data_IF_398633229920
#
_entry.id   IF_398633229920
#
_cell.length_a   1.000
_cell.length_b   1.000
_cell.length_c   1.000
_cell.angle_alpha   90.00
_cell.angle_beta   90.00
_cell.angle_gamma   90.00
#
_symmetry.space_group_name_H-M   'P 1'
#
loop_
_entity.id
_entity.type
_entity.pdbx_description
1 polymer ?
#
# COMPACT_ATOMS: atom_id res chain seq x y z
N UNK A 1 -103.58 54.22 20.93
CA UNK A 1 -103.35 52.97 20.93
C UNK A 1 -102.51 52.39 20.59
N UNK A 2 -101.51 51.13 21.20
CA UNK A 2 -100.46 50.82 20.66
C UNK A 2 -100.71 49.91 19.13
N UNK A 3 -99.60 50.51 18.29
CA UNK A 3 -99.89 49.45 16.83
C UNK A 3 -99.92 48.14 16.81
N UNK A 4 -100.31 47.23 15.85
CA UNK A 4 -100.76 46.43 15.69
C UNK A 4 -99.17 45.68 15.46
N UNK A 5 -98.20 46.42 14.78
CA UNK A 5 -96.74 46.31 14.88
C UNK A 5 -96.46 46.10 16.55
N UNK A 6 -96.56 46.68 17.37
CA UNK A 6 -95.98 46.51 18.82
C UNK A 6 -96.39 45.19 19.64
N UNK A 7 -97.75 44.69 19.45
CA UNK A 7 -98.13 43.69 19.66
C UNK A 7 -97.31 42.49 19.04
N UNK A 8 -97.12 42.63 17.60
CA UNK A 8 -95.97 41.36 17.12
C UNK A 8 -94.61 41.20 17.40
N UNK A 9 -94.39 42.44 17.83
CA UNK A 9 -92.82 42.61 18.03
C UNK A 9 -92.97 42.04 20.16
N UNK A 10 -93.73 42.34 20.68
CA UNK A 10 -93.94 41.87 21.88
C UNK A 10 -94.26 40.65 21.78
N UNK A 11 -94.82 39.90 21.09
CA UNK A 11 -95.24 38.75 20.48
C UNK A 11 -93.90 37.85 20.31
N UNK A 12 -92.95 38.11 19.59
CA UNK A 12 -92.23 37.59 18.87
C UNK A 12 -91.01 37.52 19.82
N UNK A 13 -90.57 38.11 20.65
CA UNK A 13 -89.65 38.32 21.52
C UNK A 13 -90.45 37.33 23.10
N UNK A 14 -91.59 37.35 23.28
CA UNK A 14 -91.90 37.14 24.74
C UNK A 14 -93.04 35.61 24.27
N UNK A 15 -91.90 34.82 23.67
CA UNK A 15 -93.14 33.62 23.43
C UNK A 15 -94.19 33.11 24.85
N UNK A 16 -93.78 32.91 26.02
CA UNK A 16 -94.23 32.56 27.18
C UNK A 16 -95.79 33.19 27.34
N UNK A 17 -95.80 34.49 26.39
CA UNK A 17 -97.31 35.11 27.23
C UNK A 17 -97.47 36.05 26.06
N UNK A 18 -98.50 35.50 24.88
CA UNK A 18 -98.61 36.04 23.64
C UNK A 18 -100.02 36.85 24.26
N UNK A 19 -99.67 38.62 23.69
CA UNK A 19 -100.52 39.46 24.00
C UNK A 19 -101.73 39.55 22.88
N UNK A 20 -102.79 39.62 23.57
CA UNK A 20 -103.89 40.23 21.83
C UNK A 20 -104.35 41.23 22.27
N UNK A 21 -104.98 41.69 21.64
CA UNK A 21 -105.44 43.56 21.40
C UNK A 21 -106.68 43.77 22.73
N UNK A 22 -107.63 42.87 22.61
CA UNK A 22 -108.46 42.49 23.47
C UNK A 22 -108.03 42.22 25.29
N UNK A 23 -106.40 41.94 25.45
CA UNK A 23 -106.65 42.17 26.67
C UNK A 23 -105.52 43.65 26.83
N UNK A 24 -104.86 44.20 25.68
CA UNK A 24 -104.52 45.41 25.59
C UNK A 24 -105.50 46.56 26.12
N UNK A 25 -107.27 46.00 25.51
CA UNK A 25 -107.91 47.23 25.49
C UNK A 25 -108.77 47.03 26.88
N UNK A 26 -109.24 46.03 27.60
CA UNK A 26 -108.90 46.11 28.69
C UNK A 26 -108.12 44.92 29.86
N UNK A 27 -107.30 46.00 30.26
CA UNK A 27 -106.03 44.96 31.12
C UNK A 27 -106.51 44.02 32.42
N UNK A 28 -106.03 43.35 32.69
CA UNK A 28 -106.61 42.37 33.87
C UNK A 28 -105.04 42.79 34.94
N UNK A 29 -105.32 42.45 36.35
CA UNK A 29 -104.13 42.36 36.92
C UNK A 29 -103.46 40.59 36.92
N UNK A 30 -104.47 39.72 36.48
CA UNK A 30 -104.15 38.62 36.51
C UNK A 30 -102.78 38.63 35.49
N UNK A 31 -103.40 38.91 34.10
CA UNK A 31 -102.72 38.88 32.72
C UNK A 31 -101.60 40.33 32.88
N UNK A 32 -101.54 41.32 33.89
CA UNK A 32 -100.44 42.22 33.24
C UNK A 32 -99.34 41.41 34.78
N UNK A 33 -99.80 40.67 35.53
CA UNK A 33 -98.69 40.30 36.30
C UNK A 33 -98.13 39.08 35.39
N UNK A 34 -99.18 38.39 34.42
CA UNK A 34 -98.41 36.92 33.88
C UNK A 34 -97.20 38.12 32.73
N UNK A 35 -97.63 38.58 32.26
CA UNK A 35 -96.50 39.82 31.25
C UNK A 35 -95.75 40.03 31.97
N UNK A 36 -95.84 41.30 33.00
CA UNK A 36 -94.42 41.56 33.65
C UNK A 36 -93.60 40.35 33.96
N UNK A 37 -93.84 39.18 34.75
CA UNK A 37 -93.18 38.07 34.89
C UNK A 37 -92.85 37.51 33.65
N UNK A 38 -93.20 37.37 32.77
CA UNK A 38 -92.94 36.84 31.05
C UNK A 38 -91.35 37.54 31.04
N UNK A 39 -91.71 38.97 31.14
CA UNK A 39 -90.66 39.64 30.69
C UNK A 39 -89.26 40.18 31.92
N UNK A 40 -89.78 39.81 32.98
CA UNK A 40 -88.21 39.49 33.98
C UNK A 40 -87.65 38.28 33.22
N UNK A 41 -88.01 37.15 32.91
CA UNK A 41 -87.76 35.88 32.80
C UNK A 41 -86.75 36.05 31.39
N UNK A 42 -87.27 37.19 30.29
CA UNK A 42 -86.45 37.37 29.38
C UNK A 42 -84.92 37.51 30.18
N UNK A 43 -84.79 38.46 31.05
CA UNK A 43 -83.98 38.95 31.42
C UNK A 43 -82.73 37.49 31.71
N UNK A 44 -83.33 36.44 32.04
CA UNK A 44 -82.80 35.33 32.99
C UNK A 44 -83.26 35.26 34.69
N UNK A 45 -83.98 35.86 34.59
CA UNK A 45 -84.86 35.71 36.13
C UNK A 45 -85.91 35.00 36.78
N UNK A 46 -85.35 34.18 37.87
CA UNK A 46 -86.18 32.77 37.85
C UNK A 46 -87.17 33.57 38.79
N UNK A 47 -88.34 34.11 38.49
CA UNK A 47 -89.59 34.48 38.68
C UNK A 47 -90.63 33.54 38.89
N UNK A 48 -91.51 32.95 39.85
CA UNK A 48 -92.46 32.28 40.11
C UNK A 48 -93.76 32.81 40.72
N UNK A 49 -95.02 32.55 40.16
CA UNK A 49 -95.56 33.15 41.05
C UNK A 49 -96.93 32.19 42.35
N UNK A 50 -97.03 32.74 43.07
CA UNK A 50 -97.43 32.22 44.23
C UNK A 50 -98.59 31.27 43.98
N UNK A 51 -98.63 30.23 44.26
CA UNK A 51 -99.79 29.05 44.23
C UNK A 51 -100.89 29.66 45.35
N UNK A 52 -100.63 30.29 45.89
CA UNK A 52 -101.28 30.85 47.21
C UNK A 52 -103.40 31.44 47.10
N UNK A 53 -103.73 31.33 47.84
CA UNK A 53 -105.15 32.12 47.73
C UNK A 53 -104.92 33.35 47.43
N UNK A 54 -106.29 33.64 46.44
CA UNK A 54 -106.09 35.24 46.46
C UNK A 54 -106.56 35.85 47.33
N UNK A 55 -105.62 37.11 47.68
CA UNK A 55 -105.56 38.03 48.39
C UNK A 55 -104.78 37.15 49.85
N UNK A 56 -103.85 36.22 49.60
CA UNK A 56 -103.39 35.73 50.84
C UNK A 56 -101.86 36.85 50.74
N UNK A 57 -101.31 37.15 52.08
CA UNK A 57 -100.38 37.53 52.39
C UNK A 57 -98.92 37.72 51.40
N UNK A 58 -98.99 36.63 50.95
CA UNK A 58 -97.72 35.87 49.73
C UNK A 58 -97.61 36.64 48.93
N UNK A 59 -98.96 36.18 48.32
CA UNK A 59 -99.49 36.84 47.06
C UNK A 59 -99.36 38.57 46.40
N UNK A 60 -99.55 39.11 47.91
CA UNK A 60 -99.56 40.58 48.44
C UNK A 60 -98.16 40.98 48.09
N UNK A 61 -97.18 40.29 48.76
CA UNK A 61 -96.04 40.60 49.03
C UNK A 61 -94.79 40.29 47.69
N UNK A 62 -95.61 39.16 46.77
CA UNK A 62 -95.07 38.81 45.57
C UNK A 62 -95.19 39.92 44.55
N UNK A 63 -96.49 40.50 44.69
CA UNK A 63 -96.83 41.74 43.74
C UNK A 63 -96.06 42.49 43.78
N UNK A 64 -96.01 43.13 44.90
CA UNK A 64 -95.19 44.64 45.95
C UNK A 64 -93.31 44.41 45.36
N UNK A 65 -93.24 43.03 45.54
CA UNK A 65 -91.98 43.31 45.02
C UNK A 65 -91.83 43.29 43.27
N UNK A 66 -92.90 42.65 42.65
CA UNK A 66 -92.79 42.42 41.11
C UNK A 66 -93.03 43.88 40.75
N UNK A 67 -93.85 44.86 40.94
CA UNK A 67 -93.90 46.53 40.98
C UNK A 67 -92.60 47.12 40.81
N UNK A 68 -92.06 46.76 42.73
CA UNK A 68 -90.77 47.53 42.48
C UNK A 68 -89.62 47.07 41.52
N UNK A 69 -89.91 45.85 40.68
CA UNK A 69 -88.97 45.15 39.75
C UNK A 69 -88.91 46.03 38.61
N UNK A 70 -90.51 46.18 38.57
CA UNK A 70 -90.88 46.80 36.91
C UNK A 70 -90.10 48.17 37.19
N UNK A 71 -91.03 48.68 38.09
CA UNK A 71 -90.43 50.07 38.65
C UNK A 71 -89.09 50.39 38.05
N UNK A 72 -87.86 49.99 38.74
CA UNK A 72 -86.89 50.06 38.56
C UNK A 72 -86.56 49.88 37.25
N UNK A 73 -86.39 48.95 36.46
CA UNK A 73 -86.36 48.77 35.43
C UNK A 73 -86.89 49.71 34.42
N UNK A 74 -87.91 49.99 34.52
CA UNK A 74 -88.69 51.17 33.82
C UNK A 74 -87.87 52.66 34.38
N UNK A 75 -87.88 53.28 35.08
CA UNK A 75 -87.32 54.21 35.41
C UNK A 75 -85.43 54.08 34.89
N UNK A 76 -85.14 53.41 34.63
CA UNK A 76 -83.86 53.58 33.88
C UNK A 76 -83.83 54.43 32.11
N UNK A 77 -85.34 53.88 31.85
CA UNK A 77 -85.89 54.46 30.76
C UNK A 77 -86.61 55.75 30.30
N UNK A 78 -87.39 55.93 31.81
CA UNK A 78 -88.18 57.20 32.19
C UNK A 78 -88.58 57.41 33.43
N UNK A 79 -87.50 58.22 34.29
CA UNK A 79 -87.43 58.54 35.53
C UNK A 79 -88.71 59.56 35.85
N UNK A 80 -89.39 59.95 34.76
CA UNK A 80 -90.69 60.96 35.03
C UNK A 80 -92.05 60.00 35.67
N UNK A 81 -91.88 59.27 35.37
CA UNK A 81 -93.45 58.43 35.40
C UNK A 81 -92.70 57.11 36.30
N UNK A 82 -94.05 56.77 36.96
CA UNK A 82 -93.86 55.87 38.53
C UNK A 82 -94.70 54.83 38.11
N UNK A 83 -94.63 53.27 37.82
CA UNK A 83 -95.72 51.86 38.20
C UNK A 83 -95.50 51.89 39.48
N UNK A 84 -96.76 52.01 40.27
CA UNK A 84 -97.47 52.08 41.72
C UNK A 84 -97.70 50.49 41.82
N UNK A 85 -97.94 49.46 43.46
CA UNK A 85 -98.94 48.79 43.23
C UNK A 85 -100.32 48.91 42.56
N UNK A 86 -100.80 50.19 42.68
CA UNK A 86 -102.46 50.71 42.03
C UNK A 86 -102.40 50.23 40.76
N UNK A 87 -101.61 50.62 40.04
CA UNK A 87 -101.09 50.34 38.46
C UNK A 87 -101.18 48.97 37.97
N UNK A 88 -101.02 48.28 38.81
CA UNK A 88 -100.87 46.49 38.57
C UNK A 88 -102.56 46.40 39.08
N UNK A 89 -103.27 46.41 40.26
CA UNK A 89 -104.09 46.24 40.89
C UNK A 89 -105.46 46.57 40.14
N UNK A 90 -105.25 48.19 39.23
CA UNK A 90 -106.64 48.25 38.34
C UNK A 90 -105.95 49.28 37.00
N UNK A 91 -105.60 47.75 36.38
CA UNK A 91 -104.45 48.56 34.94
C UNK A 91 -105.47 49.34 34.45
N UNK A 92 -105.09 50.71 33.94
CA UNK A 92 -105.54 50.86 32.71
C UNK A 92 -104.92 51.35 31.50
N UNK A 93 -105.89 51.14 30.35
CA UNK A 93 -105.65 50.73 29.03
C UNK A 93 -104.41 51.64 28.36
N UNK A 94 -104.39 53.50 28.97
CA UNK A 94 -103.31 54.13 28.36
C UNK A 94 -102.01 53.66 29.16
N UNK A 95 -101.98 53.66 30.26
CA UNK A 95 -101.10 53.64 31.57
C UNK A 95 -99.90 52.39 30.92
N UNK A 96 -100.72 51.15 30.91
CA UNK A 96 -100.60 50.10 30.74
C UNK A 96 -99.63 49.79 29.38
N UNK A 97 -100.54 50.24 28.19
CA UNK A 97 -100.01 50.58 26.94
C UNK A 97 -98.04 51.34 27.07
N UNK A 98 -98.64 52.56 27.38
CA UNK A 98 -97.01 53.17 27.65
C UNK A 98 -96.25 52.39 28.15
N UNK A 99 -96.32 52.00 29.55
CA UNK A 99 -95.33 51.12 30.26
C UNK A 99 -94.62 49.80 29.41
N UNK A 100 -95.70 48.80 28.94
CA UNK A 100 -95.21 47.77 27.96
C UNK A 100 -94.41 48.46 27.01
N UNK A 101 -94.99 49.52 26.22
CA UNK A 101 -93.97 50.72 24.93
C UNK A 101 -92.59 50.41 25.52
N UNK A 102 -91.79 50.85 26.69
CA UNK A 102 -90.95 51.47 27.02
C UNK A 102 -89.97 50.08 27.81
N UNK A 103 -90.46 49.34 28.39
CA UNK A 103 -90.18 47.99 28.41
C UNK A 103 -89.44 47.04 27.51
N UNK A 104 -90.49 47.14 26.52
CA UNK A 104 -90.13 46.43 25.16
C UNK A 104 -88.90 47.18 24.71
N UNK A 105 -88.92 48.05 24.29
CA UNK A 105 -87.64 49.22 24.03
C UNK A 105 -86.35 49.22 24.82
N UNK A 106 -86.04 48.91 25.98
CA UNK A 106 -85.41 48.52 27.13
C UNK A 106 -85.11 46.83 26.38
N UNK A 107 -85.85 46.21 26.30
CA UNK A 107 -85.82 44.88 26.34
C UNK A 107 -84.59 44.96 24.91
N UNK A 108 -85.28 45.26 23.52
CA UNK A 108 -84.36 45.57 22.32
C UNK A 108 -82.93 45.69 22.42
N UNK A 109 -82.59 46.60 23.33
CA UNK A 109 -81.56 47.60 23.46
C UNK A 109 -80.95 46.42 24.15
N UNK A 110 -81.39 46.03 25.14
CA UNK A 110 -80.87 44.83 26.12
C UNK A 110 -80.60 43.62 25.18
N UNK A 111 -80.85 43.29 24.29
CA UNK A 111 -80.88 41.67 23.03
C UNK A 111 -79.82 42.63 22.04
N UNK A 112 -79.82 43.94 21.55
CA UNK A 112 -78.60 44.31 20.71
C UNK A 112 -77.18 44.00 21.65
N UNK A 113 -77.32 44.78 22.89
CA UNK A 113 -76.57 44.84 23.45
C UNK A 113 -75.15 43.43 23.45
N UNK A 114 -76.36 42.61 24.24
CA UNK A 114 -76.20 41.26 24.52
C UNK A 114 -75.59 40.56 23.00
N UNK A 115 -75.74 40.69 22.11
CA UNK A 115 -75.50 40.16 20.42
C UNK A 115 -73.99 40.78 20.58
N UNK A 116 -73.94 42.25 20.38
CA UNK A 116 -73.17 42.71 20.07
C UNK A 116 -71.63 42.51 20.87
N UNK A 117 -71.80 42.13 22.65
CA UNK A 117 -70.99 41.68 23.08
C UNK A 117 -70.44 40.40 23.22
N UNK A 118 -71.63 39.42 22.88
CA UNK A 118 -70.99 38.02 22.58
C UNK A 118 -70.07 38.00 21.45
N UNK A 119 -70.97 38.27 20.43
CA UNK A 119 -70.17 38.83 19.09
C UNK A 119 -68.71 39.11 19.11
N UNK A 120 -68.14 40.15 19.91
CA UNK A 120 -66.92 40.70 20.34
C UNK A 120 -66.11 39.54 20.87
N UNK A 121 -66.45 39.11 22.00
CA UNK A 121 -66.29 38.16 22.38
C UNK A 121 -65.63 36.61 22.05
N UNK A 122 -66.95 36.27 21.27
CA UNK A 122 -66.30 34.87 20.24
C UNK A 122 -65.46 35.26 19.14
N UNK A 123 -65.13 36.64 18.72
CA UNK A 123 -64.59 36.96 17.34
C UNK A 123 -63.47 37.47 18.32
N UNK A 124 -62.69 38.03 19.27
CA UNK A 124 -61.48 37.64 19.91
C UNK A 124 -61.16 35.89 20.34
N UNK A 125 -62.28 35.56 20.73
CA UNK A 125 -61.85 33.34 21.09
C UNK A 125 -61.29 32.90 19.49
N UNK A 126 -61.97 33.66 19.09
CA UNK A 126 -61.52 32.91 17.56
C UNK A 126 -60.05 33.23 17.29
N UNK A 127 -59.91 34.58 17.09
CA UNK A 127 -58.31 34.95 16.89
C UNK A 127 -57.50 34.01 17.80
N UNK A 128 -57.81 34.35 19.07
CA UNK A 128 -57.01 33.83 19.98
C UNK A 128 -56.02 32.19 19.64
N UNK A 129 -57.87 31.48 19.02
CA UNK A 129 -57.68 30.01 18.49
C UNK A 129 -56.83 29.96 17.58
N UNK A 130 -56.38 30.79 16.60
CA UNK A 130 -56.16 30.88 15.29
C UNK A 130 -54.69 31.24 15.54
N UNK A 131 -54.41 32.29 16.27
CA UNK A 131 -52.97 32.43 17.14
C UNK A 131 -51.79 31.19 17.47
N UNK A 132 -53.03 30.59 18.42
CA UNK A 132 -52.55 29.22 19.13
C UNK A 132 -51.92 27.96 18.34
N UNK A 133 -52.89 28.02 16.76
CA UNK A 133 -52.72 26.82 16.17
C UNK A 133 -51.24 27.13 15.32
N UNK A 134 -51.25 28.36 14.51
CA UNK A 134 -49.86 29.32 14.60
C UNK A 134 -48.80 29.01 15.06
N UNK A 135 -49.04 29.39 16.43
CA UNK A 135 -47.72 29.32 17.58
C UNK A 135 -47.45 27.19 17.52
N UNK A 136 -48.13 26.50 17.15
CA UNK A 136 -48.19 25.04 17.36
C UNK A 136 -47.12 24.61 15.74
N UNK A 137 -47.86 24.96 14.68
CA UNK A 137 -47.12 24.81 12.99
C UNK A 137 -45.94 25.24 13.70
N UNK A 138 -45.32 26.82 13.92
CA UNK A 138 -43.97 27.51 14.28
C UNK A 138 -43.41 26.76 15.11
N UNK A 139 -43.83 25.96 16.37
CA UNK A 139 -42.86 24.85 17.01
C UNK A 139 -42.64 24.08 16.38
N UNK A 140 -43.51 22.94 15.61
CA UNK A 140 -43.16 21.85 15.07
C UNK A 140 -42.32 21.97 14.02
N UNK A 141 -42.41 23.26 13.31
CA UNK A 141 -41.38 23.18 11.90
C UNK A 141 -40.19 23.59 12.49
N UNK A 142 -39.94 24.42 13.46
CA UNK A 142 -38.59 24.64 13.98
C UNK A 142 -37.88 23.72 14.84
N UNK A 143 -38.78 22.55 15.48
CA UNK A 143 -38.45 21.16 15.99
C UNK A 143 -37.68 20.04 14.85
N UNK A 144 -38.34 20.38 13.50
CA UNK A 144 -38.14 19.47 12.60
C UNK A 144 -36.89 20.14 11.91
N UNK A 145 -36.39 21.12 11.61
CA UNK A 145 -35.11 22.03 11.41
C UNK A 145 -34.35 21.90 12.73
N UNK A 146 -34.60 22.24 13.51
CA UNK A 146 -33.36 21.58 14.82
C UNK A 146 -33.06 20.26 14.78
N UNK A 147 -33.76 19.37 14.69
CA UNK A 147 -33.53 17.69 14.08
C UNK A 147 -32.32 17.65 12.95
N UNK A 148 -33.10 18.28 11.90
CA UNK A 148 -31.84 18.50 10.59
C UNK A 148 -30.60 18.65 10.69
N UNK A 149 -30.45 20.48 11.31
CA UNK A 149 -29.61 20.75 11.70
C UNK A 149 -28.71 19.63 12.93
N UNK A 150 -29.12 19.35 14.04
CA UNK A 150 -28.51 18.44 14.91
C UNK A 150 -27.70 17.13 13.92
N UNK A 151 -28.67 16.21 12.79
CA UNK A 151 -27.75 15.14 12.25
C UNK A 151 -26.74 15.66 11.04
N UNK A 152 -26.80 17.07 10.64
CA UNK A 152 -26.05 17.93 9.77
C UNK A 152 -24.58 18.07 10.78
N UNK A 153 -24.61 18.54 11.89
CA UNK A 153 -23.83 18.52 12.79
C UNK A 153 -22.78 17.26 12.89
N UNK A 154 -23.69 15.95 13.42
CA UNK A 154 -23.39 15.00 13.55
C UNK A 154 -22.11 14.44 12.52
N UNK A 155 -22.77 14.66 11.25
CA UNK A 155 -22.43 13.95 10.12
C UNK A 155 -21.18 14.98 9.74
N UNK A 156 -21.23 16.41 10.23
CA UNK A 156 -19.90 17.28 9.96
C UNK A 156 -18.95 16.59 11.05
N UNK A 157 -19.19 16.37 12.06
CA UNK A 157 -18.30 16.30 13.35
C UNK A 157 -17.77 14.78 12.97
N UNK A 158 -18.41 13.49 12.74
CA UNK A 158 -17.47 12.42 11.43
C UNK A 158 -16.70 12.54 11.02
N UNK A 159 -17.21 13.49 9.93
CA UNK A 159 -16.55 14.14 8.64
C UNK A 159 -14.78 14.26 8.51
N UNK A 160 -15.23 15.43 9.98
CA UNK A 160 -13.69 16.12 10.34
C UNK A 160 -13.26 15.02 11.15
N UNK A 161 -13.71 14.19 11.77
CA UNK A 161 -12.49 13.06 12.70
C UNK A 161 -11.76 12.24 11.32
N UNK A 162 -12.35 12.26 10.33
CA UNK A 162 -12.23 11.49 9.28
C UNK A 162 -11.13 11.91 7.91
N UNK A 163 -11.47 13.15 8.28
CA UNK A 163 -10.30 13.68 6.92
C UNK A 163 -8.70 13.37 7.67
N UNK A 164 -8.49 14.30 9.20
CA UNK A 164 -7.21 13.69 9.72
C UNK A 164 -6.52 11.86 9.55
N UNK A 165 -7.47 11.51 9.48
CA UNK A 165 -7.17 9.67 9.66
C UNK A 165 -6.98 9.51 8.23
N UNK A 166 -7.40 9.51 6.77
CA UNK A 166 -6.94 9.90 5.47
C UNK A 166 -5.95 10.45 5.48
N UNK A 167 -5.76 11.69 5.86
CA UNK A 167 -4.43 12.65 5.62
C UNK A 167 -3.42 12.04 6.24
N UNK A 168 -3.23 11.06 7.38
CA UNK A 168 -2.13 10.36 8.07
C UNK A 168 -2.03 9.10 7.12
N UNK A 169 -3.35 8.69 6.66
CA UNK A 169 -3.07 7.35 5.48
C UNK A 169 -2.26 7.75 4.06
N UNK A 170 -2.64 9.01 3.61
CA UNK A 170 -2.37 9.57 2.74
C UNK A 170 -0.57 9.72 2.76
N UNK A 171 -0.10 10.24 3.80
CA UNK A 171 1.28 10.74 4.16
C UNK A 171 1.92 9.42 4.29
N UNK A 172 1.35 8.26 4.99
CA UNK A 172 2.06 6.75 4.75
C UNK A 172 2.57 6.41 3.52
N UNK A 173 1.31 6.64 3.04
CA UNK A 173 1.09 5.56 1.78
C UNK A 173 2.58 6.31 0.44
N UNK A 174 2.79 7.86 0.57
CA UNK A 174 3.15 8.44 -0.40
C UNK A 174 4.67 8.54 0.68
N UNK A 175 4.99 8.48 1.70
CA UNK A 175 6.54 7.78 2.60
C UNK A 175 7.10 6.47 1.99
N UNK A 176 5.89 5.60 1.79
CA UNK A 176 6.19 4.47 1.51
C UNK A 176 6.49 4.05 -0.14
N UNK A 177 5.33 4.88 -0.91
CA UNK A 177 5.95 5.20 -2.67
C UNK A 177 7.04 5.54 -2.82
N UNK A 178 7.76 6.72 -1.80
CA UNK A 178 9.16 6.95 -1.97
C UNK A 178 10.08 6.47 -1.85
N UNK A 179 9.91 5.48 -0.47
CA UNK A 179 10.92 4.61 -0.29
C UNK A 179 11.24 3.50 -1.80
N UNK A 180 9.96 3.10 -1.99
CA UNK A 180 10.20 2.11 -2.98
C UNK A 180 10.61 2.52 -4.68
N UNK A 181 10.00 3.79 -4.09
CA UNK A 181 11.32 4.42 -5.42
C UNK A 181 12.86 4.57 -5.81
N UNK A 182 13.26 4.93 -4.52
CA UNK A 182 14.11 5.49 -4.10
C UNK A 182 15.15 3.67 -4.08
N UNK A 183 14.49 3.06 -3.65
CA UNK A 183 14.81 1.58 -3.58
C UNK A 183 15.30 0.91 -5.29
N UNK A 184 14.32 1.32 -5.84
CA UNK A 184 14.23 0.57 -7.56
C UNK A 184 14.87 1.26 -8.57
N UNK A 185 15.20 3.05 -7.91
CA UNK A 185 16.89 4.20 -8.45
C UNK A 185 17.80 2.93 -8.07
N UNK A 186 17.85 2.60 -7.03
CA UNK A 186 19.70 1.94 -6.57
C UNK A 186 19.58 0.72 -7.10
N UNK A 187 18.31 -0.32 -7.17
CA UNK A 187 18.54 -1.65 -8.14
C UNK A 187 18.86 -1.17 -9.57
N UNK A 188 18.02 -0.25 -10.27
CA UNK A 188 19.13 0.36 -11.53
C UNK A 188 20.35 0.88 -11.43
N UNK A 189 20.78 1.46 -10.40
CA UNK A 189 22.10 1.65 -10.78
C UNK A 189 22.64 0.21 -10.66
N UNK A 190 22.84 -0.30 -9.59
CA UNK A 190 23.24 -1.89 -9.20
C UNK A 190 23.34 -2.51 -10.44
N UNK A 191 22.49 -2.40 -11.47
CA UNK A 191 22.05 -3.59 -12.48
C UNK A 191 22.67 -2.93 -13.42
N UNK A 192 23.11 -1.96 -13.48
CA UNK A 192 23.88 -0.92 -14.32
C UNK A 192 25.34 -1.05 -14.22
N UNK A 193 25.59 -1.34 -13.09
CA UNK A 193 27.37 -1.51 -12.31
C UNK A 193 27.56 -3.27 -12.69
N UNK A 194 26.65 -3.93 -12.27
CA UNK A 194 26.46 -5.15 -13.04
C UNK A 194 26.99 -5.52 -14.63
N UNK A 195 26.24 -4.81 -15.62
CA UNK A 195 26.52 -4.93 -16.50
C UNK A 195 27.49 -4.61 -17.06
N UNK A 196 28.24 -3.09 -16.75
CA UNK A 196 29.59 -2.96 -17.06
C UNK A 196 30.61 -3.65 -16.53
N UNK A 197 30.43 -4.75 -14.73
CA UNK A 197 31.28 -5.64 -15.13
C UNK A 197 31.25 -6.87 -15.84
N UNK A 198 30.16 -7.00 -16.26
CA UNK A 198 29.85 -8.52 -17.37
C UNK A 198 31.26 -8.14 -18.79
N UNK A 199 30.69 -6.84 -19.10
CA UNK A 199 31.53 -6.54 -20.51
C UNK A 199 33.17 -6.65 -20.04
N UNK A 200 33.47 -5.58 -18.70
CA UNK A 200 34.68 -6.33 -18.40
C UNK A 200 35.43 -7.61 -17.85
N UNK A 201 34.42 -8.40 -17.53
CA UNK A 201 34.62 -9.78 -17.46
C UNK A 201 34.84 -10.27 -18.94
N UNK A 202 34.19 -10.04 -19.70
CA UNK A 202 33.83 -10.89 -21.40
C UNK A 202 35.13 -9.86 -21.97
N UNK A 203 35.27 -8.79 -21.66
CA UNK A 203 36.52 -8.40 -22.27
C UNK A 203 38.14 -8.99 -22.30
N UNK A 204 38.39 -9.63 -20.69
CA UNK A 204 39.31 -10.35 -19.72
C UNK A 204 39.43 -11.34 -20.45
N UNK A 205 37.87 -12.58 -20.18
CA UNK A 205 37.98 -13.07 -21.71
C UNK A 205 38.65 -13.29 -22.72
N UNK A 206 38.03 -12.29 -23.60
CA UNK A 206 38.89 -12.23 -24.68
C UNK A 206 39.85 -11.69 -25.09
N UNK A 207 40.86 -11.56 -24.10
CA UNK A 207 41.97 -11.29 -24.17
C UNK A 207 42.68 -12.84 -23.29
N UNK A 208 42.37 -13.38 -22.47
CA UNK A 208 42.75 -14.93 -22.37
C UNK A 208 42.58 -15.79 -23.06
N UNK A 209 41.41 -15.68 -23.92
CA UNK A 209 41.56 -16.61 -25.53
C UNK A 209 42.60 -16.05 -26.31
N UNK A 210 42.96 -14.87 -26.57
CA UNK A 210 44.03 -14.40 -27.50
C UNK A 210 45.64 -14.96 -26.86
N UNK A 211 45.65 -15.36 -25.53
CA UNK A 211 46.89 -15.55 -25.18
C UNK A 211 46.64 -16.97 -25.15
N UNK A 212 45.89 -17.76 -25.37
CA UNK A 212 46.02 -19.32 -25.14
C UNK A 212 46.42 -19.48 -26.30
N UNK A 213 47.37 -20.45 -26.69
CA UNK A 213 48.16 -20.97 -27.77
C UNK A 213 46.79 -22.33 -28.38
N UNK A 214 46.57 -22.11 -29.51
CA UNK A 214 45.52 -23.36 -29.59
C UNK A 214 46.11 -24.43 -29.76
N UNK A 215 45.30 -25.56 -28.66
CA UNK A 215 45.55 -26.73 -28.09
C UNK A 215 46.72 -27.42 -29.70
N UNK A 216 46.01 -27.40 -30.82
CA UNK A 216 46.70 -27.78 -32.09
C UNK A 216 47.98 -27.56 -32.08
N UNK A 217 48.72 -25.87 -31.74
CA UNK A 217 49.61 -25.41 -31.97
C UNK A 217 50.55 -26.06 -30.90
N UNK A 218 50.07 -26.18 -29.58
CA UNK A 218 50.77 -26.59 -28.72
C UNK A 218 51.00 -27.81 -28.44
N UNK A 219 50.05 -29.20 -29.14
CA UNK A 219 50.63 -30.07 -29.81
C UNK A 219 52.08 -29.84 -30.92
N UNK A 220 51.85 -29.81 -31.61
CA UNK A 220 52.74 -29.24 -32.53
C UNK A 220 54.34 -29.07 -32.15
N UNK A 221 54.06 -28.08 -31.05
CA UNK A 221 55.14 -27.44 -30.01
C UNK A 221 56.00 -28.45 -28.88
N UNK A 222 54.88 -29.77 -28.71
CA UNK A 222 55.37 -30.29 -27.97
C UNK A 222 55.76 -31.82 -28.80
N UNK A 223 55.23 -31.77 -29.90
CA UNK A 223 56.12 -32.64 -30.86
C UNK A 223 57.76 -32.38 -31.45
N UNK A 224 57.74 -31.18 -31.45
CA UNK A 224 58.82 -30.49 -31.61
C UNK A 224 60.08 -30.62 -30.50
N UNK A 225 59.37 -30.37 -29.56
CA UNK A 225 59.93 -30.67 -28.01
C UNK A 225 60.81 -32.24 -27.89
N UNK A 226 59.90 -32.74 -28.02
CA UNK A 226 60.35 -34.26 -28.11
C UNK A 226 61.01 -35.06 -29.15
N UNK A 227 61.09 -34.08 -30.46
CA UNK A 227 62.32 -34.11 -31.35
C UNK A 227 63.68 -33.34 -31.30
N UNK A 228 63.56 -32.35 -30.55
CA UNK A 228 64.76 -31.80 -30.35
C UNK A 228 65.65 -32.24 -28.72
N UNK A 229 64.45 -32.92 -27.78
CA UNK A 229 65.32 -33.77 -26.76
C UNK A 229 65.56 -35.22 -27.21
N UNK A 230 65.49 -35.80 -28.44
CA UNK A 230 65.99 -36.79 -29.01
C UNK A 230 67.31 -36.92 -29.71
N UNK A 231 67.25 -35.34 -30.48
CA UNK A 231 68.42 -34.91 -30.54
C UNK A 231 69.64 -34.51 -29.94
N UNK A 232 69.29 -33.71 -28.79
CA UNK A 232 70.01 -33.73 -27.49
C UNK A 232 70.76 -35.08 -27.25
N UNK A 233 69.95 -35.82 -26.65
CA UNK A 233 70.21 -37.50 -26.30
C UNK A 233 71.15 -37.93 -27.21
N UNK A 234 71.06 -37.93 -28.23
CA UNK A 234 71.51 -38.62 -29.57
C UNK A 234 73.55 -38.10 -29.38
N UNK A 235 72.92 -36.50 -29.62
CA UNK A 235 74.62 -35.71 -29.28
C UNK A 235 75.35 -35.92 -28.21
N UNK A 236 74.56 -36.30 -26.88
CA UNK A 236 74.84 -36.77 -25.99
C UNK A 236 75.66 -38.06 -26.15
N UNK A 237 74.89 -39.12 -26.95
CA UNK A 237 76.07 -40.61 -27.30
C UNK A 237 76.78 -40.14 -27.77
N UNK A 238 76.51 -39.22 -28.88
CA UNK A 238 77.50 -39.03 -29.98
C UNK A 238 79.10 -38.20 -29.17
N UNK A 239 79.10 -37.70 -28.58
CA UNK A 239 80.29 -37.13 -27.74
C UNK A 239 80.53 -38.08 -26.56
N UNK A 240 80.10 -39.28 -26.03
CA UNK A 240 80.48 -40.12 -24.54
C UNK A 240 81.37 -41.25 -25.73
N UNK A 241 80.93 -41.39 -26.65
CA UNK A 241 81.84 -42.36 -27.69
C UNK A 241 83.44 -41.63 -28.25
N UNK A 242 83.06 -40.64 -28.82
CA UNK A 242 84.07 -40.04 -29.06
C UNK A 242 84.98 -39.40 -28.09
N UNK A 243 84.25 -39.34 -26.94
CA UNK A 243 85.29 -38.97 -25.26
C UNK A 243 85.70 -40.50 -25.46
N UNK A 244 84.80 -41.85 -25.33
CA UNK A 244 85.71 -43.06 -25.17
C UNK A 244 86.94 -43.32 -26.23
N UNK A 245 86.46 -42.57 -27.47
CA UNK A 245 87.57 -43.09 -28.56
C UNK A 245 88.94 -42.39 -28.66
N UNK A 246 88.80 -40.90 -27.61
CA UNK A 246 89.91 -39.97 -27.48
C UNK A 246 90.59 -40.83 -26.01
N UNK A 247 90.05 -41.35 -25.01
CA UNK A 247 90.39 -41.93 -23.84
C UNK A 247 91.49 -43.70 -24.82
N UNK A 248 90.99 -43.70 -25.46
CA UNK A 248 91.86 -45.11 -26.21
C UNK A 248 93.00 -44.26 -27.42
N UNK A 249 92.84 -43.58 -27.47
CA UNK A 249 93.83 -43.16 -28.58
C UNK A 249 95.00 -42.10 -27.43
N UNK A 250 94.62 -41.87 -26.30
CA UNK A 250 95.35 -41.51 -25.32
C UNK A 250 96.30 -42.80 -25.00
N UNK A 251 95.55 -43.87 -24.85
CA UNK A 251 96.07 -45.09 -24.03
C UNK A 251 97.43 -45.82 -25.26
N UNK A 252 97.22 -45.80 -26.28
CA UNK A 252 97.79 -46.27 -27.70
C UNK A 252 99.31 -44.85 -28.03
N UNK A 253 98.74 -43.76 -27.55
CA UNK A 253 99.99 -42.78 -27.55
C UNK A 253 100.37 -43.18 -26.39
N UNK A 254 100.15 -43.16 -25.03
CA UNK A 254 101.46 -43.55 -24.11
C UNK A 254 102.12 -44.93 -24.65
N UNK A 255 101.43 -46.06 -24.74
CA UNK A 255 102.16 -47.21 -25.20
C UNK A 255 102.88 -46.89 -26.41
N UNK A 256 102.91 -45.97 -27.08
CA UNK A 256 103.45 -45.78 -28.47
C UNK A 256 105.27 -45.16 -27.98
N UNK A 257 105.08 -43.96 -26.77
CA UNK A 257 106.00 -43.88 -26.33
C UNK A 257 106.86 -44.42 -25.24
N UNK A 258 106.26 -45.64 -24.77
CA UNK A 258 106.87 -46.91 -23.94
C UNK A 258 107.71 -47.25 -25.16
N UNK A 259 107.29 -47.77 -26.26
CA UNK A 259 108.06 -48.24 -27.30
C UNK A 259 109.31 -46.91 -28.14
N UNK A 260 108.92 -45.87 -28.24
CA UNK A 260 109.96 -44.99 -28.28
C UNK A 260 111.34 -44.99 -27.19
N UNK A 261 110.92 -44.97 -26.10
CA UNK A 261 112.05 -44.89 -25.06
C UNK A 261 113.17 -46.56 -25.16
N UNK A 262 112.09 -47.30 -25.69
CA UNK A 262 112.61 -48.88 -25.60
C UNK A 262 113.48 -48.28 -26.95
N UNK A 263 113.17 -47.79 -28.28
CA UNK A 263 113.93 -48.15 -28.98
C UNK A 263 115.13 -46.82 -28.85
N UNK A 264 115.16 -46.23 -28.67
CA UNK A 264 116.11 -45.51 -27.98
C UNK A 264 117.09 -45.80 -26.88
N UNK A 265 116.27 -47.01 -25.94
CA UNK A 265 117.75 -47.47 -25.03
C UNK A 265 118.44 -48.49 -26.11
N UNK A 266 117.58 -49.31 -27.06
CA UNK A 266 118.23 -49.76 -28.01
C UNK A 266 119.28 -49.36 -29.13
N UNK A 267 119.16 -48.12 -29.26
CA UNK A 267 120.50 -47.26 -30.23
C UNK A 267 121.95 -47.33 -29.15
N UNK A 268 121.36 -46.38 -27.56
CA UNK A 268 122.46 -46.21 -27.09
C UNK A 268 123.57 -47.43 -26.85
N UNK A 269 123.23 -48.96 -27.52
CA UNK A 269 123.34 -50.07 -26.94
C UNK A 269 124.45 -50.82 -28.32
N UNK A 270 124.14 -50.29 -29.34
CA UNK A 270 124.38 -50.59 -30.72
C UNK A 270 125.34 -49.49 -31.12
N UNK A 271 126.04 -49.08 -30.74
CA UNK A 271 127.24 -48.00 -30.81
C UNK A 271 127.99 -48.37 -32.14
N UNK A 272 128.75 -47.57 -33.32
CA UNK A 272 128.95 -47.79 -34.92
C UNK A 272 130.02 -48.75 -34.72
N UNK A 273 131.01 -48.33 -33.38
CA UNK A 273 132.37 -49.58 -33.35
C UNK A 273 132.22 -51.19 -33.01
N UNK A 274 131.24 -51.22 -32.73
CA UNK A 274 130.14 -53.06 -32.46
C UNK A 274 129.99 -53.16 -34.07
N UNK A 275 129.42 -52.18 -34.89
CA UNK A 275 128.61 -52.40 -35.75
C UNK A 275 130.11 -53.24 -36.80
N UNK A 276 130.90 -51.97 -36.96
CA UNK A 276 132.56 -52.02 -37.42
C UNK A 276 133.50 -53.61 -36.94
N UNK A 277 133.41 -53.28 -35.85
CA UNK A 277 134.11 -54.78 -35.03
C UNK A 277 133.47 -56.29 -35.28
N UNK A 278 131.94 -56.29 -35.08
CA UNK A 278 131.19 -57.46 -36.56
C UNK A 278 131.51 -57.57 -37.48
N UNK A 279 131.33 -56.65 -38.72
CA UNK A 279 131.82 -56.85 -39.78
C UNK A 279 133.16 -57.29 -40.22
N UNK A 280 134.33 -57.09 -39.09
CA UNK A 280 135.46 -57.17 -39.33
C UNK A 280 135.21 -58.70 -39.13
N UNK A 281 135.25 -58.80 -38.20
CA UNK A 281 135.09 -60.63 -38.15
C UNK A 281 134.19 -61.07 -38.64
N UNK A 282 133.27 -60.76 -39.48
CA UNK A 282 132.43 -61.75 -40.68
C UNK A 282 133.51 -61.85 -41.44
N UNK A 283 134.46 -60.86 -42.01
CA UNK A 283 135.40 -60.83 -43.07
C UNK A 283 136.27 -62.28 -42.72
N UNK A 284 136.74 -62.07 -41.59
CA UNK A 284 138.03 -62.43 -41.21
C UNK A 284 137.66 -64.23 -41.49
N UNK A 285 136.58 -64.41 -40.80
CA UNK A 285 136.11 -65.55 -41.18
C UNK A 285 135.89 -66.22 -42.46
N UNK A 286 135.27 -65.75 -43.21
CA UNK A 286 135.16 -66.00 -44.82
C UNK A 286 136.64 -66.26 -45.26
N UNK A 287 137.40 -65.25 -44.80
CA UNK A 287 139.16 -65.85 -45.60
C UNK A 287 139.36 -67.26 -44.68
N UNK A 288 139.15 -67.71 -43.67
CA UNK A 288 139.27 -68.21 -42.91
C UNK A 288 139.04 -69.84 -43.74
N UNK A 289 137.67 -69.78 -43.94
CA UNK A 289 136.89 -70.89 -44.76
C UNK A 289 137.41 -71.14 -46.17
N UNK A 290 137.99 -69.80 -46.97
CA UNK A 290 138.05 -69.98 -48.07
C UNK A 290 140.05 -71.10 -48.16
N UNK A 291 140.82 -70.78 -46.79
CA UNK A 291 142.02 -71.55 -46.90
C UNK A 291 141.95 -73.12 -46.53
N UNK A 292 140.78 -73.05 -45.73
CA UNK A 292 140.49 -74.63 -45.54
C UNK A 292 139.84 -76.00 -46.57
N UNK A 293 138.77 -74.97 -47.12
CA UNK A 293 138.68 -75.07 -48.56
C UNK A 293 139.82 -75.52 -50.06
N UNK A 294 140.88 -75.05 -49.45
CA UNK A 294 142.63 -75.08 -50.82
C UNK A 294 143.08 -76.35 -49.87
N UNK A 295 143.59 -76.40 -48.21
CA UNK A 295 144.05 -77.68 -47.72
C UNK A 295 143.12 -79.09 -47.87
N UNK A 296 142.04 -78.96 -47.91
CA UNK A 296 141.28 -80.25 -48.08
C UNK A 296 141.62 -80.67 -49.51
N UNK A 297 141.61 -80.09 -51.07
CA UNK A 297 141.69 -80.17 -52.26
C UNK A 297 143.42 -80.87 -52.22
N UNK A 298 144.42 -80.53 -51.56
CA UNK A 298 145.73 -80.89 -51.79
C UNK A 298 145.76 -82.33 -50.91
N UNK A 299 145.26 -81.95 -49.50
CA UNK A 299 144.96 -83.62 -48.92
C UNK A 299 144.56 -84.86 -49.93
N UNK A 300 143.62 -84.75 -51.10
CA UNK A 300 142.98 -85.53 -51.80
C UNK A 300 143.67 -85.94 -52.73
N UNK A 301 144.82 -84.98 -53.21
CA UNK A 301 145.81 -84.97 -54.26
C UNK A 301 146.92 -86.36 -53.59
N UNK A 302 147.22 -85.78 -52.16
CA UNK A 302 148.59 -86.92 -51.75
C UNK A 302 147.64 -88.16 -51.41
N UNK A 303 146.73 -88.41 -51.21
CA UNK A 303 146.25 -89.82 -51.13
C UNK A 303 145.84 -90.43 -52.05
N UNK A 304 145.45 -89.65 -52.88
CA UNK A 304 145.58 -90.43 -54.34
C UNK A 304 147.31 -91.14 -55.13
N UNK A 305 148.71 -89.86 -54.65
CA UNK A 305 149.42 -90.32 -55.42
C UNK A 305 149.72 -91.78 -54.28
N UNK A 306 149.64 -91.56 -53.25
CA UNK A 306 150.04 -92.42 -52.08
C UNK A 306 149.66 -93.96 -52.76
N UNK A 307 148.11 -94.08 -52.44
CA UNK A 307 147.32 -95.38 -53.33
C UNK A 307 148.26 -95.90 -54.88
N UNK A 308 148.36 -94.60 -55.27
CA UNK A 308 149.46 -94.77 -56.73
C UNK A 308 150.66 -95.88 -56.32
N UNK A 309 151.43 -95.31 -55.30
CA UNK A 309 152.81 -95.97 -55.25
C UNK A 309 153.06 -97.10 -54.83
N UNK A 310 151.68 -97.48 -53.47
CA UNK A 310 151.41 -98.62 -52.93
C UNK A 310 151.07 -99.48 -54.32
N UNK A 311 150.65 -99.46 -55.39
CA UNK A 311 150.52 -100.23 -55.95
C UNK A 311 151.52 -100.99 -57.56
N UNK A 312 152.62 -99.56 -57.40
CA UNK A 312 153.78 -100.07 -57.90
C UNK A 312 154.76 -100.56 -57.31
N UNK A 313 154.93 -100.63 -55.88
CA UNK A 313 155.71 -101.70 -55.12
C UNK A 313 155.31 -103.00 -54.77
N UNK A 314 153.74 -103.78 -55.07
CA UNK A 314 153.35 -104.71 -55.33
C UNK A 314 153.50 -105.27 -57.01
N UNK A 315 154.30 -104.45 -57.95
CA UNK A 315 154.73 -105.12 -59.42
C UNK A 315 156.80 -104.95 -59.31
N UNK A 316 157.18 -104.34 -57.84
CA UNK A 316 158.99 -104.78 -58.31
C UNK A 316 159.43 -105.60 -56.70
N UNK A 317 158.61 -106.35 -55.85
CA UNK A 317 158.92 -107.75 -55.14
C UNK A 317 158.53 -108.96 -56.43
N UNK A 318 159.45 -109.16 -57.59
CA UNK A 318 160.59 -110.40 -57.27
C UNK A 318 160.16 -111.42 -56.87
N UNK A 319 160.08 -112.61 -58.34
CA UNK A 319 160.77 -113.54 -58.68
C UNK A 319 162.09 -113.57 -57.78
N UNK A 320 161.96 -114.90 -57.78
CA UNK A 320 162.95 -116.03 -57.41
C UNK A 320 161.72 -117.70 -57.72
#
# INVERSE_FOLDING_TARGET
MLSKEYLDSWNELCAECKMVESDLANPSEKWLTKVLVSYLRMFGYRVEIPCSEEGSREKRIFLIKLVRHIDHIYKISDKSFTFTYYDLLKPSTKKTSHMLGILLNYLYYMNMFKTDVFKMANDRLAERQELVDKIKHIIEDNRKRQNKAEKMHEELAFLSNQIPLHKNQLKSVTSELNRRENESQQITIDVKDLKTKIDELKAKVRNLKRLIVPEEEGQELQIQLNKIQEQITEYENQTRNAESNLKTHISDNNRLQEILKLVESAKDVLTSDFVDSFNNSVNNLLSAETKIASCEKERVQLTQTNIQHQKNFRMLAGKN
#
